data_IF_730571282650
#
_entry.id   IF_730571282650
#
_cell.length_a   1.000
_cell.length_b   1.000
_cell.length_c   1.000
_cell.angle_alpha   90.00
_cell.angle_beta   90.00
_cell.angle_gamma   90.00
#
_symmetry.space_group_name_H-M   'P 1'
#
loop_
_entity.id
_entity.type
_entity.pdbx_description
1 polymer ?
#
# COMPACT_ATOMS: atom_id res chain seq x y z
N UNK A 1 1.28 11.42 -30.51
CA UNK A 1 1.89 10.45 -29.64
C UNK A 1 2.56 11.06 -29.03
N UNK A 2 2.50 10.01 -27.73
CA UNK A 2 3.19 10.46 -26.42
C UNK A 2 4.63 9.61 -26.18
N UNK A 3 5.21 10.65 -25.96
CA UNK A 3 6.91 10.24 -25.93
C UNK A 3 7.34 9.92 -24.25
N UNK A 4 6.07 10.34 -23.59
CA UNK A 4 7.02 10.04 -22.38
C UNK A 4 6.08 8.89 -21.02
N UNK A 5 5.28 7.98 -21.96
CA UNK A 5 4.92 7.19 -21.37
C UNK A 5 5.64 6.05 -21.84
N UNK A 6 5.97 4.92 -20.67
CA UNK A 6 6.49 3.61 -20.76
C UNK A 6 5.57 2.62 -20.37
N UNK A 7 5.96 1.51 -21.12
CA UNK A 7 5.10 -0.03 -20.21
C UNK A 7 6.21 -0.35 -19.46
N UNK A 8 5.40 -0.46 -18.24
CA UNK A 8 6.24 -0.78 -17.19
C UNK A 8 5.04 -2.34 -16.78
N UNK A 9 6.08 -3.11 -16.19
CA UNK A 9 5.22 -4.76 -15.41
C UNK A 9 4.41 -4.04 -14.20
N UNK A 10 3.75 -4.85 -13.79
CA UNK A 10 3.05 -4.23 -12.58
C UNK A 10 4.20 -4.60 -11.77
N UNK A 11 4.80 -5.42 -11.41
CA UNK A 11 5.80 -6.04 -10.20
C UNK A 11 6.46 -4.46 -10.54
N UNK A 12 7.12 -3.93 -11.66
CA UNK A 12 8.06 -2.64 -11.86
C UNK A 12 7.36 -1.65 -11.09
N UNK A 13 6.04 -1.51 -11.18
CA UNK A 13 5.30 -0.29 -10.84
C UNK A 13 5.17 -0.59 -9.53
N UNK A 14 4.51 -2.03 -8.75
CA UNK A 14 5.13 -2.07 -7.23
C UNK A 14 6.51 -1.53 -6.86
N UNK A 15 7.18 -2.10 -7.35
CA UNK A 15 8.82 -1.97 -7.05
C UNK A 15 8.71 -0.08 -6.62
N UNK A 16 8.33 1.16 -8.09
CA UNK A 16 8.21 2.20 -7.88
C UNK A 16 7.56 2.38 -6.54
N UNK A 17 6.33 2.15 -6.16
CA UNK A 17 5.32 2.57 -5.73
C UNK A 17 5.98 2.36 -4.13
N UNK A 18 6.70 1.32 -3.66
CA UNK A 18 7.50 1.04 -2.28
C UNK A 18 8.25 2.47 -2.30
N UNK A 19 9.12 2.41 -3.26
CA UNK A 19 10.65 3.04 -3.22
C UNK A 19 9.58 5.02 -3.33
N UNK A 20 8.46 5.11 -3.38
CA UNK A 20 7.96 6.47 -2.79
C UNK A 20 7.47 6.50 -1.73
N UNK A 21 6.97 5.09 -1.30
CA UNK A 21 6.78 5.16 0.19
C UNK A 21 8.08 5.30 0.75
N UNK A 22 8.97 4.91 0.88
CA UNK A 22 10.04 4.63 1.76
C UNK A 22 10.73 6.19 1.85
N UNK A 23 10.47 6.72 0.68
CA UNK A 23 10.83 8.12 0.40
C UNK A 23 10.36 9.32 2.07
N UNK A 24 9.36 8.44 2.34
CA UNK A 24 8.22 9.42 3.03
C UNK A 24 8.63 8.97 4.54
N UNK A 25 9.22 7.69 4.56
CA UNK A 25 9.81 7.61 6.37
C UNK A 25 10.25 9.00 7.10
N UNK A 26 9.44 8.87 8.39
CA UNK A 26 9.71 9.79 9.19
C UNK A 26 8.66 10.96 9.46
N UNK A 27 7.91 10.93 8.32
CA UNK A 27 7.04 11.73 8.36
C UNK A 27 6.14 11.75 9.29
N UNK A 28 5.45 12.37 10.05
CA UNK A 28 4.84 12.37 11.02
C UNK A 28 3.39 12.27 10.90
N UNK A 29 3.00 11.71 12.14
CA UNK A 29 1.82 11.32 12.17
C UNK A 29 0.40 12.52 12.30
N UNK A 30 -0.15 12.78 11.93
CA UNK A 30 -1.49 13.77 12.06
C UNK A 30 -2.76 13.44 11.92
N UNK A 31 -3.72 13.04 12.88
CA UNK A 31 -4.64 13.45 12.58
C UNK A 31 -5.72 13.31 11.34
N UNK A 32 -6.06 13.16 10.50
CA UNK A 32 -7.45 13.82 9.49
C UNK A 32 -6.43 14.12 8.22
N UNK A 33 -4.75 14.71 8.56
CA UNK A 33 -3.89 14.66 7.44
C UNK A 33 -3.83 13.49 6.18
N UNK A 34 -3.16 14.69 5.27
CA UNK A 34 -3.71 13.49 3.79
C UNK A 34 -2.10 13.85 3.15
N UNK A 35 -0.88 14.58 3.89
CA UNK A 35 0.52 14.75 3.27
C UNK A 35 0.52 16.32 2.78
N UNK A 36 1.76 16.53 2.09
CA UNK A 36 2.70 15.70 2.16
C UNK A 36 3.51 15.61 3.98
N UNK A 37 3.37 16.65 4.39
CA UNK A 37 4.15 16.78 5.59
C UNK A 37 3.79 16.57 7.25
N UNK A 38 2.34 15.65 6.86
CA UNK A 38 2.11 14.95 7.86
C UNK A 38 0.95 13.79 7.53
N UNK A 39 0.76 12.95 8.21
CA UNK A 39 -0.40 11.72 7.30
C UNK A 39 -0.94 11.29 8.33
N UNK A 40 -2.14 10.99 8.25
CA UNK A 40 -3.44 9.58 8.68
C UNK A 40 -2.50 8.52 8.41
N UNK A 41 -3.63 7.24 8.28
CA UNK A 41 -3.11 6.13 7.74
C UNK A 41 -3.64 5.75 6.81
N UNK A 42 -5.21 6.71 6.32
CA UNK A 42 -5.63 6.20 4.87
C UNK A 42 -5.14 7.48 4.16
N UNK A 43 -4.58 8.37 4.41
CA UNK A 43 -3.89 9.75 4.06
C UNK A 43 -2.63 9.51 3.32
N UNK A 44 -2.01 8.41 3.98
CA UNK A 44 -0.74 8.03 3.73
C UNK A 44 -0.89 7.15 1.95
N UNK A 45 -1.97 5.88 2.29
CA UNK A 45 -2.16 4.67 1.54
C UNK A 45 -2.70 5.72 0.57
N UNK A 46 -3.46 6.87 0.60
CA UNK A 46 -4.43 7.95 -0.53
C UNK A 46 -3.01 8.50 -1.46
N UNK A 47 -2.45 9.09 -0.34
CA UNK A 47 -1.54 9.73 -0.95
C UNK A 47 -0.69 8.98 -2.32
N UNK A 48 0.14 8.04 -1.57
CA UNK A 48 1.07 6.97 -2.13
C UNK A 48 0.23 6.46 -3.88
N UNK A 49 -0.72 6.03 -3.83
CA UNK A 49 -1.55 5.42 -4.92
C UNK A 49 -1.72 6.63 -5.57
N UNK A 50 -2.16 7.68 -5.02
CA UNK A 50 -2.64 8.81 -6.25
C UNK A 50 -1.73 9.16 -7.04
N UNK A 51 0.01 9.23 -6.44
CA UNK A 51 0.69 9.58 -7.24
C UNK A 51 0.86 8.67 -8.80
N UNK A 52 0.20 7.18 -8.80
CA UNK A 52 -0.19 5.92 -9.32
C UNK A 52 -1.05 6.64 -10.42
N UNK A 53 -2.46 6.65 -10.52
CA UNK A 53 -3.31 7.22 -10.93
C UNK A 53 -4.84 6.41 -10.47
N UNK A 54 -4.47 6.05 -8.71
CA UNK A 54 -5.14 5.44 -8.58
C UNK A 54 -6.17 6.15 -7.18
N UNK A 55 -7.41 6.10 -7.36
CA UNK A 55 -8.12 6.95 -6.17
C UNK A 55 -8.42 5.93 -5.28
N UNK A 56 -8.24 6.22 -3.91
CA UNK A 56 -8.76 5.39 -3.12
C UNK A 56 -9.70 6.31 -2.18
N UNK A 57 -10.73 5.69 -1.31
CA UNK A 57 -11.66 6.07 -0.25
C UNK A 57 -10.82 7.13 0.40
N UNK A 58 -11.56 8.05 1.21
CA UNK A 58 -10.77 8.87 2.19
C UNK A 58 -10.25 7.96 3.61
N UNK A 59 -10.96 7.20 4.02
CA UNK A 59 -10.53 6.66 5.27
C UNK A 59 -10.44 5.06 5.42
N UNK A 60 -10.02 4.73 6.02
CA UNK A 60 -9.32 3.06 6.18
C UNK A 60 -10.88 2.10 5.71
N UNK A 61 -11.70 2.62 6.64
CA UNK A 61 -12.94 1.89 6.29
C UNK A 61 -12.85 1.60 5.02
N UNK A 62 -13.21 2.49 4.20
CA UNK A 62 -13.46 2.94 2.87
C UNK A 62 -12.41 2.18 1.78
N UNK A 63 -11.35 2.41 2.52
CA UNK A 63 -9.97 1.50 1.56
C UNK A 63 -9.59 0.07 2.02
N UNK A 64 -10.71 -0.62 2.98
CA UNK A 64 -10.67 -1.95 2.74
C UNK A 64 -12.04 -2.56 2.33
N UNK A 65 -12.66 -1.68 1.06
CA UNK A 65 -13.49 -2.05 0.45
C UNK A 65 -13.09 -1.75 -0.96
N UNK A 66 -11.42 -1.05 -1.11
CA UNK A 66 -11.24 -0.38 -2.73
C UNK A 66 -10.49 -1.98 -3.39
N UNK A 67 -10.55 -1.90 -4.64
CA UNK A 67 -9.69 -3.04 -5.14
C UNK A 67 -10.59 -4.05 -4.95
N UNK A 68 -10.41 -5.36 -4.40
CA UNK A 68 -10.78 -6.56 -4.85
C UNK A 68 -9.84 -7.10 -3.39
N UNK A 69 -10.41 -8.11 -3.00
CA UNK A 69 -9.67 -9.03 -1.77
C UNK A 69 -8.75 -9.91 -1.94
N UNK A 70 -7.62 -9.88 -1.37
CA UNK A 70 -6.71 -10.80 -1.67
C UNK A 70 -7.31 -12.09 -0.48
N UNK A 71 -7.29 -13.47 -1.09
CA UNK A 71 -8.06 -14.27 0.26
C UNK A 71 -6.92 -15.27 0.08
N UNK A 72 -6.95 -16.21 0.93
CA UNK A 72 -6.19 -17.64 1.03
C UNK A 72 -4.89 -16.87 2.35
N UNK A 73 -4.00 -17.76 1.80
CA UNK A 73 -2.71 -17.93 2.84
C UNK A 73 -1.96 -16.53 2.44
N UNK A 74 -1.07 -16.07 3.25
CA UNK A 74 0.29 -15.03 3.15
C UNK A 74 0.72 -15.03 2.02
N UNK A 75 0.71 -16.12 1.45
CA UNK A 75 1.62 -16.38 0.33
C UNK A 75 1.22 -15.54 -1.12
N UNK A 76 -0.36 -15.20 -1.33
CA UNK A 76 -1.03 -14.19 -2.35
C UNK A 76 -0.84 -12.99 -1.93
N UNK A 77 -0.20 -12.74 -0.65
CA UNK A 77 0.02 -10.98 -1.08
C UNK A 77 0.89 -10.40 -1.61
N UNK A 78 1.06 -9.89 -2.70
CA UNK A 78 2.04 -8.91 -3.05
C UNK A 78 2.25 -7.81 -2.54
N UNK A 79 3.42 -7.39 -3.59
CA UNK A 79 3.57 -5.88 -3.32
C UNK A 79 3.02 -4.75 -3.47
N UNK A 80 2.47 -4.03 -2.92
CA UNK A 80 1.92 -3.06 -2.83
C UNK A 80 -0.07 -3.25 -2.47
N UNK A 81 -0.13 -4.55 -1.78
CA UNK A 81 -1.47 -4.88 -1.31
C UNK A 81 -1.66 -3.56 -0.19
N UNK A 82 -2.75 -3.34 0.14
CA UNK A 82 -3.35 -2.46 1.33
C UNK A 82 -3.65 -3.69 2.03
N UNK A 83 -3.18 -3.67 3.56
CA UNK A 83 -3.11 -4.61 4.47
C UNK A 83 -3.99 -3.31 5.74
N UNK A 84 -5.04 -4.32 5.84
CA UNK A 84 -5.97 -3.79 6.79
C UNK A 84 -5.94 -4.74 8.06
N UNK A 85 -6.33 -3.59 9.08
CA UNK A 85 -6.57 -3.72 10.46
C UNK A 85 -7.47 -2.84 11.57
N UNK A 86 -7.58 -4.29 12.39
CA UNK A 86 -8.81 -3.67 13.41
C UNK A 86 -8.44 -3.06 14.27
N UNK A 87 -9.71 -1.83 14.77
CA UNK A 87 -9.58 -0.63 15.27
C UNK A 87 -9.28 -0.99 16.67
N UNK A 88 -9.30 -2.01 17.37
CA UNK A 88 -9.51 -3.00 18.35
C UNK A 88 -8.99 -4.38 18.33
N UNK A 89 -8.36 -5.10 19.26
CA UNK A 89 -8.14 -6.84 19.33
C UNK A 89 -9.76 -7.11 19.02
N UNK A 90 -9.65 -7.97 18.02
CA UNK A 90 -10.90 -9.03 17.28
C UNK A 90 -12.13 -8.30 17.57
N UNK A 91 -12.37 -6.64 17.31
CA UNK A 91 -13.49 -6.18 16.78
C UNK A 91 -13.76 -6.52 14.85
N UNK A 92 -14.76 -6.54 14.72
CA UNK A 92 -15.11 -6.16 13.44
C UNK A 92 -14.53 -4.50 12.42
N UNK A 93 -14.23 -3.94 13.40
CA UNK A 93 -14.16 -2.72 12.98
C UNK A 93 -12.78 -1.97 12.21
N UNK A 94 -12.57 -1.61 10.97
CA UNK A 94 -11.53 -1.19 11.04
C UNK A 94 -11.03 0.22 11.47
N UNK A 95 -9.66 0.20 11.56
CA UNK A 95 -9.01 1.47 12.31
C UNK A 95 -7.72 1.84 11.60
N UNK A 96 -7.41 0.61 10.77
CA UNK A 96 -5.77 1.25 10.45
C UNK A 96 -5.33 0.61 8.98
N UNK A 97 -4.53 1.07 8.27
CA UNK A 97 -4.13 1.00 6.69
C UNK A 97 -2.95 0.90 6.45
N UNK A 98 -2.13 0.05 5.89
CA UNK A 98 -0.64 0.04 5.51
C UNK A 98 -0.56 -0.95 3.93
N UNK A 99 0.64 -0.64 3.64
CA UNK A 99 0.79 -1.15 2.31
C UNK A 99 2.18 -2.28 2.47
N UNK A 100 1.58 -2.96 2.06
CA UNK A 100 2.29 -4.76 1.94
C UNK A 100 3.76 -4.49 1.36
N UNK A 101 4.85 -4.82 1.69
CA UNK A 101 6.01 -4.74 1.07
C UNK A 101 6.38 -6.53 1.24
N UNK A 102 6.72 -7.06 1.57
CA UNK A 102 7.51 -8.65 1.56
C UNK A 102 7.58 -9.82 2.24
N UNK A 103 7.03 -10.96 2.03
CA UNK A 103 7.03 -11.59 2.99
C UNK A 103 8.24 -12.06 3.70
N UNK A 104 8.62 -12.72 4.91
CA UNK A 104 9.27 -13.15 5.36
C UNK A 104 10.00 -14.31 4.53
N UNK A 105 10.88 -15.48 4.90
CA UNK A 105 11.43 -16.29 4.44
C UNK A 105 10.97 -17.17 4.70
N UNK A 106 10.15 -17.26 5.54
CA UNK A 106 9.10 -18.09 6.06
C UNK A 106 8.09 -18.52 5.80
N UNK A 107 7.50 -17.39 5.20
CA UNK A 107 5.99 -16.74 4.50
C UNK A 107 4.83 -16.43 6.19
N UNK A 108 5.78 -17.00 6.74
CA UNK A 108 4.64 -16.52 8.20
C UNK A 108 4.52 -14.95 8.91
N UNK A 109 5.63 -14.40 8.44
CA UNK A 109 5.40 -13.03 8.80
C UNK A 109 5.33 -12.37 7.34
N UNK A 110 5.39 -10.84 7.50
CA UNK A 110 5.72 -10.02 6.22
C UNK A 110 5.41 -8.74 7.45
N UNK A 111 6.51 -7.64 6.02
CA UNK A 111 6.54 -6.50 6.25
C UNK A 111 5.24 -5.56 5.57
N UNK A 112 5.17 -4.35 6.44
CA UNK A 112 4.38 -3.17 6.08
C UNK A 112 4.93 -1.70 5.88
N UNK A 113 4.77 -0.78 5.08
CA UNK A 113 4.75 0.26 5.39
C UNK A 113 3.58 1.32 5.82
N UNK A 114 3.39 2.00 6.84
CA UNK A 114 1.93 2.98 7.19
C UNK A 114 2.33 3.79 7.66
N UNK A 115 1.85 4.49 8.05
CA UNK A 115 1.66 5.79 9.03
C UNK A 115 0.74 5.83 10.35
N UNK A 116 2.08 5.54 11.39
CA UNK A 116 1.76 5.12 12.20
C UNK A 116 1.35 6.49 13.44
N UNK A 117 0.55 6.25 14.19
CA UNK A 117 0.44 7.26 15.34
C UNK A 117 1.77 7.60 16.13
N UNK A 118 2.30 6.05 16.60
CA UNK A 118 4.02 6.49 17.31
C UNK A 118 4.94 6.38 15.67
N UNK A 119 5.79 7.37 15.40
CA UNK A 119 6.80 7.22 14.84
C UNK A 119 6.90 7.65 13.26
N UNK A 120 5.48 7.89 12.88
CA UNK A 120 4.96 8.36 11.80
C UNK A 120 5.00 7.22 10.92
N UNK A 121 5.46 8.04 9.26
CA UNK A 121 5.69 6.74 8.64
C UNK A 121 6.89 5.87 8.68
N UNK A 122 6.36 4.56 8.60
CA UNK A 122 7.50 3.40 9.57
C UNK A 122 7.65 2.47 9.24
N UNK A 123 8.37 1.15 9.15
CA UNK A 123 8.05 0.02 8.38
C UNK A 123 7.98 -1.06 10.02
N UNK A 124 6.73 -1.68 9.59
CA UNK A 124 6.22 -2.53 10.80
C UNK A 124 5.88 -4.16 10.13
N UNK A 125 5.92 -4.78 11.32
CA UNK A 125 5.56 -6.34 10.98
C UNK A 125 4.69 -7.36 11.31
N UNK A 126 3.83 -8.11 10.43
CA UNK A 126 2.75 -8.52 10.85
C UNK A 126 2.84 -8.97 12.67
N UNK A 127 4.06 -10.09 12.90
CA UNK A 127 4.17 -10.21 14.04
C UNK A 127 4.44 -9.76 15.27
N UNK A 128 4.39 -8.51 15.21
CA UNK A 128 4.39 -7.38 15.86
C UNK A 128 3.42 -7.80 16.90
N UNK A 129 3.17 -8.17 18.01
CA UNK A 129 1.82 -8.11 18.83
C UNK A 129 0.72 -7.68 18.55
N UNK A 130 0.74 -6.38 18.36
CA UNK A 130 -0.40 -5.22 18.39
C UNK A 130 -1.26 -5.57 16.93
N UNK A 131 0.13 -5.92 15.96
CA UNK A 131 -0.37 -5.80 14.53
C UNK A 131 -1.27 -7.17 13.94
N UNK A 132 -0.52 -8.27 14.74
CA UNK A 132 -1.19 -9.45 14.74
C UNK A 132 -2.57 -9.95 15.33
N UNK A 133 -2.88 -9.31 16.12
CA UNK A 133 -3.89 -9.21 16.94
C UNK A 133 -5.05 -8.76 16.26
N UNK A 134 -4.85 -7.40 15.03
CA UNK A 134 -5.33 -6.43 14.75
C UNK A 134 -5.62 -7.24 12.90
N UNK A 135 -4.66 -7.90 12.77
CA UNK A 135 -4.74 -7.98 11.38
C UNK A 135 -6.13 -8.36 10.69
N UNK A 136 -6.68 -8.15 10.14
CA UNK A 136 -8.37 -8.71 8.85
C UNK A 136 -8.00 -8.77 7.45
N UNK A 137 -6.97 -8.49 6.95
CA UNK A 137 -6.47 -8.79 5.31
C UNK A 137 -6.17 -7.77 4.84
N UNK A 138 -6.25 -8.06 3.01
CA UNK A 138 -5.54 -7.22 2.82
C UNK A 138 -6.55 -7.08 0.75
N UNK A 139 -6.23 -5.72 0.65
CA UNK A 139 -6.94 -5.69 -0.77
C UNK A 139 -5.81 -5.10 -1.70
N UNK A 140 -6.10 -5.35 -3.15
CA UNK A 140 -5.65 -5.58 -4.23
C UNK A 140 -6.24 -4.13 -5.46
N UNK A 141 -4.97 -3.45 -5.09
CA UNK A 141 -5.45 -2.22 -6.42
C UNK A 141 -4.58 -2.60 -7.02
N UNK A 142 -3.50 -2.67 -7.26
CA UNK A 142 -2.40 -2.89 -9.08
C UNK A 142 -3.02 -4.36 -8.93
N UNK A 143 -3.43 -4.49 -10.84
CA UNK A 143 -3.30 -5.62 -11.32
C UNK A 143 -2.64 -6.79 -10.68
N UNK A 144 -2.57 -7.99 -10.73
CA UNK A 144 -2.03 -9.72 -10.40
C UNK A 144 -0.80 -9.74 -10.74
N UNK A 145 0.22 -10.17 -10.53
CA UNK A 145 1.16 -10.63 -10.85
C UNK A 145 1.66 -11.33 -10.61
N UNK A 146 0.82 -12.17 -9.56
CA UNK A 146 1.75 -13.27 -8.70
C UNK A 146 0.81 -14.50 -9.37
N UNK A 147 0.21 -14.40 -10.55
CA UNK A 147 -0.79 -15.54 -10.93
C UNK A 147 0.17 -17.15 -11.11
N UNK A 148 -0.36 -18.22 -11.57
CA UNK A 148 0.13 -18.83 -12.40
C UNK A 148 0.15 -18.54 -13.86
N UNK A 149 -0.24 -17.65 -14.14
CA UNK A 149 -0.58 -17.37 -15.70
C UNK A 149 0.43 -16.21 -15.98
N UNK A 150 1.15 -16.26 -15.27
CA UNK A 150 2.05 -14.94 -15.27
C UNK A 150 2.83 -14.52 -16.06
N UNK A 151 3.53 -15.96 -17.03
CA UNK A 151 4.11 -16.04 -18.52
C UNK A 151 3.79 -14.70 -18.96
N UNK A 152 2.56 -14.35 -18.99
CA UNK A 152 1.69 -13.53 -20.01
C UNK A 152 1.85 -12.24 -18.95
N UNK A 153 3.08 -11.79 -18.93
CA UNK A 153 2.99 -10.46 -18.15
C UNK A 153 2.21 -9.46 -18.54
N UNK A 154 1.71 -8.84 -17.19
CA UNK A 154 0.02 -8.04 -17.25
C UNK A 154 1.23 -6.61 -17.54
N UNK A 155 0.76 -6.09 -18.16
CA UNK A 155 1.70 -5.11 -18.79
C UNK A 155 0.78 -3.51 -18.06
N UNK A 156 1.53 -2.56 -17.98
CA UNK A 156 0.76 -1.30 -17.49
C UNK A 156 1.42 -0.18 -18.15
N UNK A 157 0.47 0.75 -18.85
CA UNK A 157 1.40 1.70 -19.57
C UNK A 157 1.21 2.79 -18.13
N UNK A 158 2.28 3.70 -17.77
CA UNK A 158 2.59 4.38 -17.11
C UNK A 158 3.12 5.13 -17.76
N UNK A 159 2.65 6.75 -17.24
CA UNK A 159 2.83 8.06 -17.46
C UNK A 159 4.09 8.19 -16.56
N UNK A 160 5.17 8.40 -17.05
CA UNK A 160 6.19 8.64 -16.27
C UNK A 160 6.26 10.34 -15.77
N UNK A 161 6.08 10.89 -16.38
CA UNK A 161 5.79 12.44 -16.06
C UNK A 161 4.88 12.41 -15.26
N UNK A 162 3.48 11.85 -15.36
CA UNK A 162 2.41 12.74 -14.38
C UNK A 162 3.01 12.24 -13.41
N UNK A 163 3.93 11.14 -13.11
CA UNK A 163 4.64 10.43 -11.72
C UNK A 163 5.49 11.65 -10.89
N UNK A 164 6.21 12.23 -12.30
CA UNK A 164 7.24 13.11 -11.50
C UNK A 164 6.87 14.18 -10.73
N UNK A 165 5.43 14.58 -12.03
CA UNK A 165 4.66 16.10 -11.39
C UNK A 165 4.37 16.03 -9.73
N UNK A 166 3.31 14.53 -9.64
CA UNK A 166 2.82 14.35 -8.39
C UNK A 166 4.14 14.55 -7.07
N UNK A 167 5.06 13.99 -7.53
CA UNK A 167 6.24 14.46 -6.26
C UNK A 167 7.03 15.57 -6.16
N UNK A 168 6.74 16.54 -7.13
CA UNK A 168 6.83 17.90 -6.91
C UNK A 168 6.00 18.30 -6.55
N UNK A 169 4.79 18.37 -6.51
CA UNK A 169 3.65 18.88 -5.87
C UNK A 169 3.77 18.72 -4.47
N UNK A 170 3.90 17.35 -4.20
CA UNK A 170 4.04 17.13 -2.63
C UNK A 170 5.12 17.83 -1.69
#
# INVERSE_FOLDING_TARGET
ERKDSVTVSTAEMADMLIDECMKLRGTRYSYGARGPKAFDCSGFTGYIYNKFGYTLARSSSGQAEDGRPVEGSLSNLQKGDIVVFGARRSSGRIGHVGIFIELDSTGTDFTFIHAAVKGGVTVSHLKEPYYKQRFMGARRILPDFLTKHSTERAEYEFDINRAKLAREDA
#
